data_IF_939689724803
#
_entry.id   IF_939689724803
#
_cell.length_a   1.000
_cell.length_b   1.000
_cell.length_c   1.000
_cell.angle_alpha   90.00
_cell.angle_beta   90.00
_cell.angle_gamma   90.00
#
_symmetry.space_group_name_H-M   'P 1'
#
loop_
_entity.id
_entity.type
_entity.pdbx_description
1 polymer ?
#
# COMPACT_ATOMS: atom_id res chain seq x y z
N UNK A 1 -6.51 2.23 19.45
CA UNK A 1 -6.19 2.05 18.59
C UNK A 1 -7.14 1.76 17.09
N UNK A 2 -8.21 0.89 17.17
CA UNK A 2 -9.35 0.82 16.88
C UNK A 2 -9.78 2.54 15.91
N UNK A 3 -10.13 3.05 17.08
CA UNK A 3 -10.84 4.28 16.32
C UNK A 3 -9.56 5.01 15.48
N UNK A 4 -8.50 5.36 15.22
CA UNK A 4 -7.52 5.04 14.16
C UNK A 4 -7.79 4.79 13.01
N UNK A 5 -7.75 3.37 12.75
CA UNK A 5 -8.06 2.55 12.31
C UNK A 5 -9.41 2.60 11.31
N UNK A 6 -10.64 3.13 11.87
CA UNK A 6 -11.52 3.34 11.61
C UNK A 6 -11.73 4.64 10.89
N UNK A 7 -11.13 5.35 10.75
CA UNK A 7 -10.76 6.97 10.78
C UNK A 7 -9.96 6.74 9.21
N UNK A 8 -8.93 6.07 9.33
CA UNK A 8 -8.14 5.56 7.92
C UNK A 8 -8.97 5.26 6.78
N UNK A 9 -9.58 3.92 7.43
CA UNK A 9 -10.79 3.09 6.36
C UNK A 9 -12.05 4.05 5.60
N UNK A 10 -12.61 5.31 7.04
CA UNK A 10 -13.68 5.78 6.49
C UNK A 10 -12.88 7.20 5.02
N UNK A 11 -11.57 7.64 5.85
CA UNK A 11 -10.77 8.65 4.76
C UNK A 11 -10.68 8.13 3.29
N UNK A 12 -10.24 6.62 3.25
CA UNK A 12 -9.61 5.99 2.28
C UNK A 12 -11.00 5.96 1.46
N UNK A 13 -12.67 5.38 2.17
CA UNK A 13 -13.33 5.16 1.63
C UNK A 13 -13.91 7.04 0.67
N UNK A 14 -14.05 7.54 1.81
CA UNK A 14 -13.99 9.14 1.23
C UNK A 14 -13.36 9.78 -0.18
N UNK A 15 -12.31 8.98 -0.24
CA UNK A 15 -11.01 8.93 -1.06
C UNK A 15 -12.03 8.85 -2.21
N UNK A 16 -12.34 7.55 -2.05
CA UNK A 16 -12.37 6.42 -3.45
C UNK A 16 -14.12 7.12 -3.88
N UNK A 17 -14.85 6.88 -2.87
CA UNK A 17 -16.06 8.41 -3.54
C UNK A 17 -15.64 9.25 -4.20
N UNK A 18 -14.80 10.02 -3.57
CA UNK A 18 -14.68 11.54 -4.84
C UNK A 18 -14.31 11.44 -5.61
N UNK A 19 -13.51 10.60 -6.09
CA UNK A 19 -12.49 9.92 -6.82
C UNK A 19 -13.40 9.44 -8.18
N UNK A 20 -14.17 8.68 -7.89
CA UNK A 20 -15.61 7.87 -8.92
C UNK A 20 -16.65 8.71 -9.17
N UNK A 21 -17.00 9.98 -8.03
CA UNK A 21 -17.57 11.11 -8.53
C UNK A 21 -17.39 12.21 -9.49
N UNK A 22 -15.72 12.40 -9.00
CA UNK A 22 -14.72 13.29 -10.09
C UNK A 22 -15.26 12.61 -11.49
N UNK A 23 -14.85 10.66 -11.64
CA UNK A 23 -14.65 10.24 -12.84
C UNK A 23 -16.06 10.17 -13.87
N UNK A 24 -17.00 10.28 -13.15
CA UNK A 24 -18.81 10.25 -13.50
C UNK A 24 -18.94 11.70 -13.66
N UNK A 25 -18.54 12.35 -13.85
CA UNK A 25 -18.93 14.13 -13.61
C UNK A 25 -17.61 14.68 -14.96
N UNK A 26 -16.83 13.76 -15.25
CA UNK A 26 -15.64 14.17 -16.36
C UNK A 26 -16.31 13.31 -17.58
N UNK A 27 -17.31 12.52 -17.44
CA UNK A 27 -17.52 11.56 -18.60
C UNK A 27 -16.73 10.39 -18.49
N UNK A 28 -15.46 10.17 -17.88
CA UNK A 28 -14.68 9.52 -17.35
C UNK A 28 -15.04 8.07 -17.48
N UNK A 29 -15.94 7.82 -16.63
CA UNK A 29 -16.76 6.38 -16.36
C UNK A 29 -17.50 5.74 -17.71
N UNK A 30 -17.96 6.96 -18.63
CA UNK A 30 -18.46 6.65 -19.90
C UNK A 30 -17.83 5.67 -21.43
N UNK A 31 -16.14 6.54 -20.71
CA UNK A 31 -15.47 5.48 -22.23
C UNK A 31 -14.90 4.52 -22.01
N UNK A 32 -15.33 3.54 -21.52
CA UNK A 32 -14.86 2.28 -20.78
C UNK A 32 -13.53 2.12 -19.97
N UNK A 33 -12.92 1.47 -19.95
CA UNK A 33 -11.80 0.83 -18.83
C UNK A 33 -10.88 1.53 -19.78
N UNK A 34 -10.48 2.83 -20.63
CA UNK A 34 -9.39 3.01 -20.66
C UNK A 34 -8.96 2.90 -19.92
N UNK A 35 -6.88 3.15 -20.09
CA UNK A 35 -5.86 2.79 -19.61
C UNK A 35 -5.64 4.12 -18.91
N UNK A 36 -6.15 5.39 -19.21
CA UNK A 36 -6.02 6.48 -19.19
C UNK A 36 -6.99 7.20 -18.14
N UNK A 37 -8.24 6.57 -18.03
CA UNK A 37 -9.23 7.07 -17.04
C UNK A 37 -9.00 6.40 -15.85
N UNK A 38 -8.04 6.59 -15.03
CA UNK A 38 -7.85 6.05 -13.59
C UNK A 38 -8.28 6.49 -12.54
N UNK A 39 -8.95 6.19 -11.85
CA UNK A 39 -9.25 6.58 -10.03
C UNK A 39 -8.07 6.98 -8.91
N UNK A 40 -7.86 8.23 -9.03
CA UNK A 40 -6.83 8.88 -8.72
C UNK A 40 -7.18 9.13 -6.86
N UNK A 41 -8.93 9.38 -6.69
CA UNK A 41 -9.59 9.47 -5.59
C UNK A 41 -9.00 11.36 -5.05
N UNK A 42 -8.76 11.48 -3.81
CA UNK A 42 -7.89 12.59 -3.15
C UNK A 42 -6.57 12.22 -3.01
N UNK A 43 -6.12 10.72 -3.13
CA UNK A 43 -4.37 10.60 -3.44
C UNK A 43 -3.83 11.55 -4.70
N UNK A 44 -4.28 11.47 -5.62
CA UNK A 44 -3.41 12.29 -6.74
C UNK A 44 -3.04 11.63 -7.45
N UNK A 45 -2.90 9.88 -6.93
CA UNK A 45 -2.24 9.39 -7.75
C UNK A 45 -2.91 7.88 -7.52
N UNK A 46 -3.19 6.86 -8.77
CA UNK A 46 -4.12 5.86 -8.79
C UNK A 46 -3.80 4.62 -7.72
N UNK A 47 -2.30 4.62 -7.57
CA UNK A 47 -1.67 3.15 -6.95
C UNK A 47 -1.75 3.59 -5.76
N UNK A 48 -1.06 5.12 -4.95
CA UNK A 48 -1.33 5.57 -3.71
C UNK A 48 -2.78 5.15 -2.97
N UNK A 49 -3.73 5.70 -4.37
CA UNK A 49 -4.79 5.20 -3.88
C UNK A 49 -5.45 3.54 -3.26
N UNK A 50 -5.00 2.92 -4.36
CA UNK A 50 -4.61 1.38 -4.36
C UNK A 50 -4.31 0.87 -2.66
N UNK A 51 -3.01 1.83 -2.76
CA UNK A 51 -1.87 1.26 -1.34
C UNK A 51 -2.90 1.54 -0.45
N UNK A 52 -3.75 2.78 -0.17
CA UNK A 52 -4.93 3.03 0.80
C UNK A 52 -6.20 1.75 0.89
N UNK A 53 -6.37 1.52 -0.42
CA UNK A 53 -7.65 0.57 -0.56
C UNK A 53 -6.78 -0.54 0.37
N UNK A 54 -6.16 -1.13 0.04
CA UNK A 54 -5.23 -2.19 0.59
C UNK A 54 -5.14 -2.59 1.73
N UNK A 55 -4.32 -1.41 2.47
CA UNK A 55 -4.17 -1.25 3.73
C UNK A 55 -5.43 -1.10 4.61
N UNK A 56 -6.77 -0.39 4.05
CA UNK A 56 -7.91 -0.20 5.10
C UNK A 56 -8.50 -1.75 4.54
N UNK A 57 -8.34 -2.44 3.15
CA UNK A 57 -8.97 -3.89 3.42
C UNK A 57 -8.12 -5.01 4.87
N UNK A 58 -7.26 -4.89 4.43
CA UNK A 58 -6.50 -5.72 5.66
C UNK A 58 -6.73 -5.67 7.55
N UNK A 59 -7.36 -4.12 7.20
CA UNK A 59 -7.42 -4.10 8.38
C UNK A 59 -8.79 -4.62 8.92
N UNK A 60 -9.73 -4.51 7.90
CA UNK A 60 -11.34 -4.52 8.24
C UNK A 60 -10.95 -6.38 8.00
N UNK A 61 -10.21 -6.79 7.55
CA UNK A 61 -9.86 -8.67 7.95
C UNK A 61 -10.08 -9.05 8.92
N UNK A 62 -8.36 -8.42 9.41
CA UNK A 62 -8.41 -8.32 11.07
C UNK A 62 -9.38 -8.17 12.26
N UNK A 63 -10.12 -6.72 11.54
CA UNK A 63 -11.27 -6.17 12.48
C UNK A 63 -12.46 -7.67 12.57
N UNK A 64 -12.84 -8.46 11.73
CA UNK A 64 -13.35 -9.58 11.35
C UNK A 64 -12.90 -10.77 12.24
N UNK A 65 -11.32 -11.07 12.27
CA UNK A 65 -10.91 -11.85 12.69
C UNK A 65 -10.92 -11.65 14.63
N UNK A 66 -10.41 -10.69 14.52
CA UNK A 66 -10.85 -9.88 16.29
C UNK A 66 -11.88 -9.99 17.03
N UNK A 67 -12.41 -9.32 16.19
CA UNK A 67 -14.40 -9.14 17.01
C UNK A 67 -15.15 -10.03 16.00
N UNK A 68 -14.79 -11.08 15.30
CA UNK A 68 -15.92 -12.06 14.51
C UNK A 68 -16.39 -11.33 13.18
N UNK A 69 -17.27 -12.16 12.66
CA UNK A 69 -18.10 -11.34 11.25
C UNK A 69 -18.77 -10.76 11.70
N UNK A 70 -18.41 -10.02 10.89
CA UNK A 70 -19.32 -8.62 10.10
C UNK A 70 -19.80 -8.38 9.24
N UNK A 71 -21.36 -8.05 8.65
CA UNK A 71 -21.79 -8.06 7.27
C UNK A 71 -21.31 -6.79 6.53
N UNK A 72 -21.62 -5.56 7.72
CA UNK A 72 -20.93 -4.55 6.98
C UNK A 72 -19.64 -4.38 6.77
N UNK A 73 -18.69 -4.91 7.75
CA UNK A 73 -17.23 -4.72 7.22
C UNK A 73 -17.24 -6.17 5.59
N UNK A 74 -17.94 -6.39 5.70
CA UNK A 74 -17.53 -7.65 4.29
C UNK A 74 -18.30 -6.49 3.16
N UNK A 75 -19.47 -5.67 2.86
CA UNK A 75 -19.82 -4.66 2.37
C UNK A 75 -18.69 -3.98 2.14
N UNK A 76 -17.95 -3.10 3.28
CA UNK A 76 -16.90 -2.06 2.72
C UNK A 76 -16.04 -2.64 2.02
N UNK A 77 -15.67 -4.47 2.79
CA UNK A 77 -14.31 -4.76 1.54
C UNK A 77 -14.42 -4.93 -0.03
N UNK A 78 -15.83 -5.37 -0.23
CA UNK A 78 -16.32 -5.56 -1.44
C UNK A 78 -16.67 -4.11 -2.27
N UNK A 79 -16.88 -3.14 -1.56
CA UNK A 79 -16.80 -1.97 -2.14
C UNK A 79 -15.40 -1.14 -2.23
N UNK A 80 -14.46 -1.37 -1.04
CA UNK A 80 -13.53 -1.29 -1.56
C UNK A 80 -12.20 -2.18 -2.66
N UNK A 81 -12.79 -3.45 -2.86
CA UNK A 81 -12.29 -4.26 -3.81
C UNK A 81 -12.71 -3.76 -4.98
N UNK A 82 -13.86 -3.65 -5.48
CA UNK A 82 -14.53 -2.99 -6.54
C UNK A 82 -13.58 -1.79 -6.78
N UNK A 83 -14.12 -0.61 -6.36
CA UNK A 83 -13.28 0.68 -5.91
C UNK A 83 -11.53 0.48 -6.49
N UNK A 84 -10.95 -0.76 -5.67
CA UNK A 84 -9.56 -0.31 -5.65
C UNK A 84 -9.13 -1.14 -7.79
N UNK A 85 -10.30 -2.19 -8.09
CA UNK A 85 -10.01 -2.08 -9.73
C UNK A 85 -10.09 -0.63 -10.62
N UNK A 86 -10.54 0.17 -9.97
CA UNK A 86 -10.76 1.56 -11.00
C UNK A 86 -10.03 2.42 -10.56
N UNK A 87 -8.33 1.84 -9.96
CA UNK A 87 -7.30 2.84 -10.38
C UNK A 87 -7.04 2.06 -11.52
N UNK A 88 -6.84 1.05 -11.83
CA UNK A 88 -5.89 0.01 -13.00
C UNK A 88 -4.75 -0.04 -12.19
N UNK A 89 -4.10 -0.03 -11.24
CA UNK A 89 -3.37 -0.14 -10.78
C UNK A 89 -2.87 -1.92 -10.62
N UNK A 90 -1.58 -2.02 -11.27
CA UNK A 90 -0.64 -3.52 -11.42
C UNK A 90 -0.75 -4.27 -9.74
N UNK A 91 -0.12 -3.08 -9.11
CA UNK A 91 0.37 -3.54 -7.65
C UNK A 91 -0.60 -3.62 -7.22
N UNK A 92 -1.86 -3.21 -7.39
CA UNK A 92 -3.30 -3.15 -6.30
C UNK A 92 -3.43 -5.19 -6.93
N UNK A 93 -4.08 -4.91 -7.99
CA UNK A 93 -4.72 -6.07 -8.57
C UNK A 93 -3.58 -7.63 -7.60
N UNK A 94 -2.29 -7.35 -8.17
CA UNK A 94 -1.57 -8.31 -7.41
C UNK A 94 -1.30 -8.90 -6.13
N UNK A 95 -1.58 -8.01 -5.40
CA UNK A 95 -1.72 -7.32 -3.77
C UNK A 95 -2.83 -7.89 -3.14
N UNK A 96 -3.53 -7.52 -4.19
CA UNK A 96 -5.42 -8.17 -3.37
C UNK A 96 -5.48 -9.61 -4.09
N UNK A 97 -4.62 -10.24 -4.27
CA UNK A 97 -4.99 -11.56 -4.37
C UNK A 97 -4.28 -12.32 -2.95
N UNK A 98 -2.84 -11.94 -2.87
CA UNK A 98 -2.18 -12.37 -1.41
C UNK A 98 -3.05 -11.83 -0.46
N UNK A 99 -4.08 -10.61 -0.03
CA UNK A 99 -4.63 -10.61 0.88
C UNK A 99 -6.63 -11.75 0.73
N UNK A 100 -6.56 -11.78 -0.35
CA UNK A 100 -7.66 -13.04 -0.19
C UNK A 100 -7.60 -14.27 0.27
N UNK A 101 -6.24 -14.19 -0.17
CA UNK A 101 -5.77 -15.94 1.10
C UNK A 101 -6.38 -15.97 2.15
N UNK A 102 -5.73 -15.05 3.30
CA UNK A 102 -6.14 -15.51 4.19
C UNK A 102 -7.29 -14.35 4.63
N UNK A 103 -8.19 -14.04 3.95
CA UNK A 103 -9.35 -13.67 3.87
C UNK A 103 -10.35 -14.76 4.02
N UNK A 104 -9.87 -15.71 2.64
CA UNK A 104 -10.75 -17.08 2.77
C UNK A 104 -10.54 -17.88 3.97
N UNK A 105 -9.05 -17.98 4.25
CA UNK A 105 -8.69 -19.16 5.14
C UNK A 105 -9.41 -18.39 6.71
N UNK A 106 -9.73 -17.03 7.08
CA UNK A 106 -10.54 -16.31 8.39
C UNK A 106 -12.33 -17.14 8.18
N UNK A 107 -12.98 -16.65 6.85
CA UNK A 107 -14.27 -16.68 6.44
C UNK A 107 -14.47 -18.61 7.00
N UNK A 108 -13.26 -19.79 6.16
CA UNK A 108 -13.39 -20.71 6.22
C UNK A 108 -13.33 -21.44 7.93
N UNK A 109 -12.13 -20.72 8.60
CA UNK A 109 -12.32 -21.20 10.11
C UNK A 109 -13.38 -21.06 10.91
N UNK A 110 -13.91 -19.44 11.09
CA UNK A 110 -15.34 -19.07 11.71
C UNK A 110 -16.56 -20.06 10.99
N UNK A 111 -17.03 -20.27 9.15
CA UNK A 111 -17.37 -21.42 9.02
C UNK A 111 -17.40 -22.68 9.64
N UNK A 112 -16.28 -23.25 10.20
CA UNK A 112 -16.39 -24.56 10.52
C UNK A 112 -17.15 -24.22 12.16
N UNK A 113 -16.20 -23.17 12.80
CA UNK A 113 -17.10 -22.98 14.58
C UNK A 113 -18.39 -22.60 14.52
N UNK A 114 -19.00 -21.69 13.92
CA UNK A 114 -20.30 -21.41 13.89
C UNK A 114 -21.68 -21.99 13.13
N UNK A 115 -22.04 -23.24 12.93
CA UNK A 115 -22.74 -23.44 12.04
C UNK A 115 -24.52 -22.96 11.90
N UNK A 116 -25.26 -22.20 10.93
CA UNK A 116 -26.04 -21.31 10.47
C UNK A 116 -26.26 -21.35 9.47
N UNK A 117 -27.71 -21.07 8.60
CA UNK A 117 -28.07 -20.91 7.80
C UNK A 117 -27.52 -19.45 6.93
N UNK A 118 -27.30 -18.27 7.62
CA UNK A 118 -26.71 -17.39 7.18
C UNK A 118 -25.47 -17.63 6.24
N UNK A 119 -24.61 -18.61 6.26
CA UNK A 119 -23.36 -18.92 5.74
C UNK A 119 -23.61 -19.45 4.35
N UNK A 120 -24.89 -20.50 3.70
CA UNK A 120 -24.68 -20.10 2.30
C UNK A 120 -24.82 -18.82 1.66
N UNK A 121 -25.78 -17.92 2.21
CA UNK A 121 -25.30 -16.51 1.57
C UNK A 121 -24.14 -16.31 1.40
N UNK A 122 -22.83 -16.09 2.06
CA UNK A 122 -21.81 -16.03 2.52
C UNK A 122 -20.67 -16.14 1.65
N UNK A 123 -21.28 -17.85 1.43
CA UNK A 123 -20.42 -18.32 0.53
C UNK A 123 -20.42 -18.17 -1.16
N UNK A 124 -22.08 -17.81 -1.19
CA UNK A 124 -22.85 -17.54 -2.62
C UNK A 124 -21.94 -15.93 -2.96
N UNK A 125 -22.00 -15.10 -1.83
CA UNK A 125 -21.34 -13.82 -2.12
C UNK A 125 -19.54 -14.24 -2.39
N UNK A 126 -19.04 -14.89 -1.94
CA UNK A 126 -17.53 -15.04 -1.74
C UNK A 126 -17.09 -15.84 -2.90
N UNK A 127 -18.15 -16.77 -3.59
CA UNK A 127 -17.69 -17.39 -5.22
C UNK A 127 -17.95 -16.10 -6.10
N UNK A 128 -19.00 -15.90 -6.04
CA UNK A 128 -19.98 -14.45 -6.99
C UNK A 128 -18.66 -13.58 -6.90
N UNK A 129 -17.62 -13.12 -5.75
CA UNK A 129 -16.71 -12.18 -5.87
C UNK A 129 -16.15 -12.77 -6.88
N UNK A 130 -15.17 -14.26 -6.23
CA UNK A 130 -14.12 -14.88 -6.88
C UNK A 130 -14.50 -15.00 -8.19
N UNK A 131 -15.38 -15.14 -8.83
CA UNK A 131 -15.75 -15.34 -10.14
C UNK A 131 -15.84 -13.94 -11.03
N UNK A 132 -16.43 -12.74 -10.38
CA UNK A 132 -16.03 -11.86 -10.95
C UNK A 132 -14.81 -11.03 -10.48
N UNK A 133 -14.09 -11.15 -9.79
CA UNK A 133 -12.54 -11.08 -9.80
C UNK A 133 -11.64 -12.07 -10.94
N UNK A 134 -12.13 -12.94 -11.30
CA UNK A 134 -11.24 -14.06 -12.04
C UNK A 134 -11.87 -13.25 -13.20
N UNK A 135 -13.03 -13.40 -14.11
CA UNK A 135 -13.35 -12.12 -15.04
C UNK A 135 -12.85 -10.99 -15.60
N UNK A 136 -12.50 -10.05 -14.25
CA UNK A 136 -12.15 -9.00 -14.36
C UNK A 136 -10.48 -9.51 -15.00
N UNK A 137 -9.83 -10.15 -14.23
CA UNK A 137 -8.99 -10.81 -14.46
C UNK A 137 -8.38 -11.40 -15.76
N UNK A 138 -9.39 -12.21 -16.49
CA UNK A 138 -9.54 -12.55 -17.78
C UNK A 138 -9.46 -11.77 -18.37
N UNK A 139 -10.49 -10.70 -18.35
CA UNK A 139 -10.53 -9.61 -19.44
C UNK A 139 -9.13 -8.78 -19.52
N UNK A 140 -8.67 -8.22 -18.58
CA UNK A 140 -7.09 -7.93 -18.15
C UNK A 140 -5.89 -8.99 -18.63
N UNK A 141 -6.34 -9.93 -18.72
CA UNK A 141 -4.98 -11.54 -19.14
C UNK A 141 -4.57 -10.75 -20.40
N UNK A 142 -5.55 -11.08 -21.47
CA UNK A 142 -5.01 -10.22 -22.67
C UNK A 142 -4.13 -9.03 -22.90
N UNK A 143 -4.21 -8.69 -22.01
CA UNK A 143 -3.28 -7.07 -21.87
C UNK A 143 -1.88 -7.15 -21.02
N UNK A 144 -2.17 -8.36 -20.46
CA UNK A 144 -1.00 -8.93 -19.23
C UNK A 144 -0.21 -9.80 -20.73
N UNK A 145 -1.01 -11.01 -21.25
CA UNK A 145 -0.11 -11.99 -22.50
C UNK A 145 0.49 -10.79 -23.36
N UNK A 146 -0.45 -10.05 -23.75
CA UNK A 146 0.33 -9.21 -25.03
C UNK A 146 1.56 -8.36 -24.41
N UNK A 147 1.62 -8.06 -22.78
CA UNK A 147 2.72 -7.57 -22.89
C UNK A 147 4.17 -8.65 -22.30
N UNK A 148 3.41 -9.52 -22.35
CA UNK A 148 4.62 -10.44 -22.01
C UNK A 148 4.80 -11.25 -22.87
N UNK A 149 4.21 -11.50 -24.12
CA UNK A 149 4.81 -11.77 -25.34
C UNK A 149 5.22 -11.00 -26.66
N UNK A 150 4.75 -9.18 -26.32
CA UNK A 150 5.87 -8.72 -26.99
C UNK A 150 6.43 -8.23 -26.16
N UNK A 151 6.69 -8.52 -25.17
CA UNK A 151 8.14 -7.89 -23.98
C UNK A 151 9.26 -8.66 -24.83
N UNK A 152 10.11 -8.17 -25.64
CA UNK A 152 11.85 -9.03 -25.60
C UNK A 152 12.30 -8.50 -24.51
N UNK A 153 12.00 -7.34 -23.76
CA UNK A 153 13.32 -7.13 -23.08
C UNK A 153 12.68 -6.78 -21.51
N UNK A 154 13.21 -6.99 -20.46
CA UNK A 154 12.88 -6.41 -19.22
C UNK A 154 12.12 -4.86 -18.75
N UNK A 155 12.52 -4.17 -19.77
CA UNK A 155 12.11 -2.71 -20.16
C UNK A 155 10.95 -2.73 -20.37
N UNK A 156 10.02 -3.27 -21.49
CA UNK A 156 8.92 -3.13 -22.08
C UNK A 156 8.16 -3.28 -21.00
N UNK A 157 8.58 -4.91 -19.94
CA UNK A 157 7.61 -6.08 -19.14
C UNK A 157 7.56 -3.89 -17.71
N UNK A 158 8.17 -3.52 -17.53
CA UNK A 158 8.53 -2.10 -16.87
C UNK A 158 7.60 -1.17 -16.93
N UNK A 159 7.21 -0.36 -17.96
CA UNK A 159 7.15 0.77 -18.62
C UNK A 159 8.14 1.67 -18.70
N UNK A 160 9.68 1.06 -18.97
CA UNK A 160 10.64 1.72 -19.07
C UNK A 160 10.87 1.95 -17.36
N UNK A 161 10.33 1.84 -16.15
CA UNK A 161 11.06 1.95 -14.79
C UNK A 161 11.99 1.26 -14.82
N UNK A 162 12.95 0.31 -15.29
CA UNK A 162 14.18 -0.38 -15.30
C UNK A 162 14.82 0.61 -15.52
N UNK A 163 15.05 1.34 -17.19
CA UNK A 163 15.51 2.55 -17.73
C UNK A 163 15.66 3.40 -17.02
N UNK A 164 14.69 4.34 -16.12
CA UNK A 164 14.70 5.41 -15.36
C UNK A 164 15.49 5.20 -14.20
N UNK A 165 15.28 3.76 -13.52
CA UNK A 165 15.81 3.04 -12.15
C UNK A 165 17.57 3.40 -12.68
N UNK A 166 17.58 2.63 -13.75
CA UNK A 166 19.09 2.45 -14.26
C UNK A 166 19.90 3.98 -14.40
N UNK A 167 19.17 5.05 -15.04
CA UNK A 167 19.48 5.94 -15.12
C UNK A 167 19.50 6.81 -13.78
N UNK A 168 19.19 6.80 -13.21
CA UNK A 168 19.46 7.43 -11.66
C UNK A 168 20.33 6.53 -11.24
N UNK A 169 20.56 5.52 -10.88
CA UNK A 169 21.59 4.58 -10.41
C UNK A 169 23.13 4.95 -11.16
N UNK A 170 22.93 5.55 -12.27
CA UNK A 170 24.27 5.83 -13.01
C UNK A 170 24.31 6.92 -13.15
N UNK A 171 24.11 7.95 -12.82
CA UNK A 171 24.21 9.57 -12.55
C UNK A 171 24.75 9.20 -10.84
N UNK A 172 23.98 8.61 -10.39
CA UNK A 172 24.36 8.87 -8.35
C UNK A 172 25.70 8.26 -8.58
N UNK A 173 26.03 6.59 -9.28
CA UNK A 173 28.08 6.50 -8.37
C UNK A 173 28.28 7.44 -9.22
N UNK A 174 28.66 7.72 -10.44
CA UNK A 174 28.72 8.92 -11.18
C UNK A 174 29.47 10.15 -10.42
N UNK A 175 28.70 10.79 -9.73
CA UNK A 175 28.55 12.22 -8.74
C UNK A 175 29.41 12.41 -7.58
N UNK A 176 30.52 11.76 -6.88
CA UNK A 176 31.85 11.37 -6.16
C UNK A 176 31.08 11.41 -4.44
N UNK A 177 30.95 12.40 -4.47
CA UNK A 177 30.15 13.07 -2.76
C UNK A 177 28.88 12.57 -2.91
N UNK A 178 28.32 13.22 -3.86
CA UNK A 178 26.55 12.90 -3.91
C UNK A 178 26.52 11.45 -3.72
N UNK A 179 27.22 10.20 -3.82
CA UNK A 179 26.64 8.79 -3.96
C UNK A 179 26.51 8.76 -2.41
N UNK A 180 27.58 9.59 -1.32
CA UNK A 180 27.05 9.38 -0.05
C UNK A 180 26.22 9.83 0.75
N UNK A 181 25.94 10.92 0.43
CA UNK A 181 25.17 12.13 0.71
C UNK A 181 24.08 12.42 -0.02
N UNK A 182 23.50 12.42 -1.15
CA UNK A 182 22.27 12.28 -1.89
C UNK A 182 22.38 13.63 -2.93
N UNK A 183 20.96 13.80 -3.41
CA UNK A 183 20.80 15.27 -4.33
C UNK A 183 19.74 16.01 -3.41
N UNK A 184 19.60 15.73 -2.66
CA UNK A 184 18.23 15.84 -1.21
C UNK A 184 16.91 15.36 -1.73
N UNK A 185 16.16 15.97 -1.30
CA UNK A 185 14.88 15.21 -1.00
C UNK A 185 13.32 16.38 -2.22
N UNK A 186 14.12 17.10 -2.14
CA UNK A 186 13.06 18.65 -3.22
C UNK A 186 13.31 17.96 -4.28
N UNK A 187 12.51 18.36 -5.23
CA UNK A 187 12.75 17.78 -7.01
C UNK A 187 13.75 17.07 -6.59
N UNK A 188 14.40 15.84 -6.74
CA UNK A 188 15.44 15.35 -7.12
C UNK A 188 15.55 14.71 -8.73
N UNK A 189 14.39 14.97 -8.92
CA UNK A 189 14.86 14.64 -10.48
C UNK A 189 15.14 15.70 -11.36
N UNK A 190 14.82 16.87 -10.70
CA UNK A 190 15.31 17.89 -11.12
C UNK A 190 16.96 18.46 -10.63
N UNK A 191 17.34 18.35 -9.95
CA UNK A 191 18.36 18.13 -9.33
C UNK A 191 19.81 16.87 -9.76
N UNK A 192 19.31 16.24 -10.57
CA UNK A 192 19.52 15.09 -11.18
C UNK A 192 19.81 15.25 -12.42
N UNK A 193 18.92 16.02 -13.22
CA UNK A 193 18.72 16.43 -14.67
C UNK A 193 17.79 15.25 -15.23
N UNK A 194 17.48 14.03 -14.70
CA UNK A 194 16.27 12.98 -15.60
C UNK A 194 14.94 13.46 -15.89
N UNK A 195 14.61 14.87 -15.12
CA UNK A 195 13.06 15.29 -15.12
C UNK A 195 11.75 14.17 -14.95
N UNK A 196 12.54 12.96 -14.99
CA UNK A 196 11.25 11.75 -14.69
C UNK A 196 11.13 11.11 -13.46
N UNK A 197 10.47 10.80 -12.43
CA UNK A 197 10.54 9.80 -11.62
C UNK A 197 10.72 8.75 -11.62
N UNK A 198 11.86 8.30 -10.69
CA UNK A 198 11.74 6.88 -10.16
C UNK A 198 10.91 6.08 -10.48
N UNK A 199 9.68 6.58 -9.70
CA UNK A 199 8.33 5.36 -9.43
C UNK A 199 9.05 4.22 -8.49
N UNK A 200 9.80 4.45 -7.64
CA UNK A 200 10.71 3.46 -7.30
C UNK A 200 11.55 3.60 -5.70
N UNK A 201 10.30 3.72 -4.76
CA UNK A 201 10.61 4.39 -3.14
C UNK A 201 12.00 4.05 -2.87
N UNK A 202 12.61 3.12 -3.66
CA UNK A 202 14.15 2.40 -2.80
C UNK A 202 15.00 3.48 -3.32
N UNK A 203 15.01 3.92 -5.24
CA UNK A 203 15.85 4.56 -5.62
C UNK A 203 15.71 5.85 -5.09
N UNK A 204 14.70 6.13 -4.59
CA UNK A 204 14.33 7.18 -4.29
C UNK A 204 14.84 8.13 -3.04
N UNK A 205 14.35 7.07 -1.93
CA UNK A 205 15.34 7.16 -0.86
C UNK A 205 17.25 7.04 -1.05
N UNK A 206 17.26 6.11 -1.50
CA UNK A 206 18.98 6.06 -2.06
C UNK A 206 19.49 7.34 -2.94
N UNK A 207 19.03 8.17 -3.90
CA UNK A 207 19.65 9.57 -4.55
C UNK A 207 19.29 10.66 -3.88
N UNK A 208 18.01 10.45 -3.09
CA UNK A 208 17.67 12.21 -2.11
C UNK A 208 18.65 11.62 -0.68
N UNK A 209 18.94 10.71 0.03
CA UNK A 209 19.64 10.56 0.94
C UNK A 209 21.10 10.31 0.84
N UNK A 210 21.20 9.51 0.14
CA UNK A 210 22.65 9.09 -0.22
C UNK A 210 22.97 7.69 0.50
N UNK A 211 24.30 7.01 0.22
CA UNK A 211 24.45 5.60 1.12
C UNK A 211 24.14 5.95 2.44
N UNK A 212 24.88 6.77 2.86
CA UNK A 212 25.06 7.26 4.55
C UNK A 212 23.33 7.10 4.83
N UNK A 213 22.82 7.92 4.30
CA UNK A 213 21.38 8.25 4.91
C UNK A 213 20.48 7.24 4.76
N UNK A 214 20.97 6.50 3.82
CA UNK A 214 20.28 5.01 3.64
C UNK A 214 21.02 4.04 4.87
N UNK A 215 21.67 4.32 4.93
CA UNK A 215 22.33 3.02 6.58
C UNK A 215 21.44 3.49 7.70
N UNK A 216 21.83 5.00 8.11
CA UNK A 216 20.85 5.87 8.83
C UNK A 216 19.23 5.17 9.06
N UNK A 217 18.73 5.10 7.81
CA UNK A 217 17.40 4.95 8.23
C UNK A 217 17.25 3.42 8.38
N UNK A 218 18.23 2.24 8.04
CA UNK A 218 18.47 1.41 8.30
C UNK A 218 18.50 0.92 9.63
N UNK A 219 19.42 1.60 10.36
CA UNK A 219 20.13 1.30 11.53
C UNK A 219 18.67 2.09 11.97
N UNK A 220 17.68 3.10 11.84
CA UNK A 220 16.84 3.57 12.78
C UNK A 220 16.10 2.45 12.68
N UNK A 221 15.52 2.00 11.63
CA UNK A 221 13.85 0.47 10.95
C UNK A 221 14.78 -0.39 12.45
N UNK A 222 15.98 -1.26 12.45
CA UNK A 222 16.38 -1.93 12.96
C UNK A 222 16.21 -2.21 14.41
N UNK A 223 16.98 -0.93 14.41
CA UNK A 223 16.30 0.00 16.38
C UNK A 223 14.87 -0.15 16.97
N UNK A 224 14.04 0.46 15.95
CA UNK A 224 12.50 0.31 16.08
C UNK A 224 12.10 -1.22 15.93
N UNK A 225 12.34 -1.63 15.06
CA UNK A 225 12.15 -3.02 14.76
C UNK A 225 12.51 -3.84 16.31
N UNK A 226 13.51 -4.10 16.60
CA UNK A 226 13.98 -4.66 17.99
C UNK A 226 13.53 -4.16 19.58
N UNK A 227 12.63 -2.75 19.39
CA UNK A 227 12.13 -2.73 20.40
C UNK A 227 10.49 -2.47 20.32
N UNK A 228 10.40 -3.12 19.62
CA UNK A 228 8.69 -3.26 18.74
C UNK A 228 8.61 -4.61 19.08
N UNK A 229 8.43 -5.34 20.01
CA UNK A 229 7.65 -6.81 19.86
C UNK A 229 6.64 -7.15 18.79
N UNK A 230 7.35 -7.24 17.31
CA UNK A 230 6.75 -7.48 15.88
C UNK A 230 6.25 -8.96 15.94
N UNK A 231 5.42 -9.07 15.81
CA UNK A 231 5.31 -10.84 15.44
C UNK A 231 4.81 -10.96 13.95
N UNK A 232 6.02 -11.50 13.15
CA UNK A 232 6.08 -11.35 11.68
C UNK A 232 5.22 -12.37 11.42
N UNK A 233 4.60 -13.52 11.86
CA UNK A 233 4.19 -14.54 11.45
C UNK A 233 2.22 -14.36 11.52
N UNK A 234 2.30 -13.39 12.03
CA UNK A 234 1.05 -12.19 11.88
C UNK A 234 -0.08 -11.72 10.76
N UNK A 235 -1.17 -11.87 10.95
CA UNK A 235 -1.79 -11.19 9.84
C UNK A 235 -1.58 -9.43 9.70
N UNK A 236 -1.18 -9.27 11.07
CA UNK A 236 -1.04 -7.99 11.45
C UNK A 236 -0.01 -7.57 11.17
N UNK A 237 1.17 -8.24 10.61
CA UNK A 237 2.32 -8.17 9.72
C UNK A 237 2.03 -7.44 8.34
N UNK A 238 0.81 -8.28 7.90
CA UNK A 238 0.93 -8.14 5.69
C UNK A 238 0.68 -6.59 5.76
N UNK A 239 0.43 -5.81 6.48
CA UNK A 239 0.42 -4.10 6.04
C UNK A 239 1.95 -3.48 5.78
N UNK A 240 2.73 -3.97 6.69
CA UNK A 240 4.27 -3.71 6.17
C UNK A 240 4.66 -4.30 5.11
N UNK A 241 4.37 -5.53 4.81
CA UNK A 241 4.64 -6.55 3.27
C UNK A 241 4.18 -5.65 2.40
N UNK A 242 3.04 -5.44 2.62
CA UNK A 242 2.10 -4.59 1.28
C UNK A 242 2.32 -3.47 0.99
N UNK A 243 2.76 -2.33 2.04
CA UNK A 243 3.77 -1.14 1.87
C UNK A 243 4.82 -1.50 1.25
N UNK A 244 6.18 -2.50 1.37
CA UNK A 244 7.24 -2.70 1.14
C UNK A 244 7.15 -3.02 -0.70
N UNK A 245 6.25 -3.87 -0.41
CA UNK A 245 5.91 -4.76 -2.39
C UNK A 245 5.74 -3.48 -2.98
N UNK A 246 4.54 -2.40 -2.71
CA UNK A 246 4.03 -1.34 -3.19
C UNK A 246 5.69 -0.50 -3.29
N UNK A 247 5.67 -0.17 -2.51
CA UNK A 247 7.46 1.16 -2.87
C UNK A 247 8.18 0.84 -4.32
N UNK A 248 7.80 -0.35 -4.40
CA UNK A 248 8.73 -0.99 -5.90
C UNK A 248 7.89 -0.07 -6.73
N UNK A 249 7.44 0.78 -6.29
CA UNK A 249 6.42 1.03 -7.74
C UNK A 249 5.55 2.26 -7.39
N UNK A 250 6.01 3.09 -6.34
CA UNK A 250 5.53 4.38 -5.60
C UNK A 250 6.83 5.37 -5.38
N UNK A 251 6.90 6.29 -5.58
CA UNK A 251 7.18 7.37 -4.89
C UNK A 251 6.74 7.78 -3.27
N UNK A 252 7.61 7.79 -2.47
CA UNK A 252 6.94 7.97 -1.21
C UNK A 252 7.75 9.18 -0.40
N UNK A 253 8.91 9.63 -0.77
CA UNK A 253 9.81 10.46 0.20
C UNK A 253 9.11 12.13 -0.32
N UNK A 254 8.35 12.22 -1.29
CA UNK A 254 8.01 13.60 -1.46
C UNK A 254 6.46 13.18 -1.08
N UNK A 255 6.09 12.74 -0.44
CA UNK A 255 4.40 12.36 -0.05
C UNK A 255 4.57 12.68 1.56
N UNK A 256 4.34 13.42 1.99
CA UNK A 256 4.32 13.68 3.59
C UNK A 256 3.47 12.54 4.04
N UNK A 257 1.94 12.17 3.30
CA UNK A 257 1.04 11.52 4.56
C UNK A 257 1.50 9.73 4.58
N UNK A 258 2.34 9.66 4.17
CA UNK A 258 3.29 7.89 3.59
C UNK A 258 4.20 8.31 5.30
N UNK A 259 4.49 9.39 5.68
CA UNK A 259 5.26 9.48 6.96
C UNK A 259 4.29 8.50 7.96
N UNK A 260 3.04 9.20 8.07
CA UNK A 260 2.16 9.02 8.90
C UNK A 260 1.37 7.52 8.74
N UNK A 261 1.02 7.17 7.74
CA UNK A 261 0.98 6.00 6.94
C UNK A 261 1.39 4.59 7.81
N UNK A 262 3.21 5.06 7.94
CA UNK A 262 3.86 3.85 8.78
C UNK A 262 4.01 4.11 10.29
N UNK A 263 4.00 5.26 10.63
CA UNK A 263 3.33 5.31 11.91
C UNK A 263 2.26 4.00 12.29
N UNK A 264 0.82 4.36 11.24
CA UNK A 264 0.28 3.81 11.52
C UNK A 264 0.26 1.81 11.33
N UNK A 265 1.08 1.85 10.43
CA UNK A 265 0.75 0.54 10.52
C UNK A 265 1.97 0.12 11.59
N UNK A 266 3.06 0.41 11.96
CA UNK A 266 3.59 -0.25 12.75
C UNK A 266 3.27 -0.15 13.74
N UNK A 267 2.79 0.77 14.44
CA UNK A 267 1.21 0.53 15.68
C UNK A 267 0.70 -0.29 15.56
N UNK A 268 0.27 -0.33 14.49
CA UNK A 268 -0.71 -1.84 14.47
C UNK A 268 -0.09 -3.02 14.11
N UNK A 269 0.88 -3.56 13.26
CA UNK A 269 1.95 -4.14 13.69
C UNK A 269 2.32 -4.60 15.33
N UNK A 270 2.76 -3.90 15.79
CA UNK A 270 2.64 -3.75 17.63
C UNK A 270 2.39 -5.20 18.76
N UNK A 271 2.42 -5.39 19.24
CA UNK A 271 2.52 -6.23 20.03
C UNK A 271 1.66 -5.50 21.30
N UNK A 272 2.86 -4.50 21.76
CA UNK A 272 2.47 -3.38 22.56
C UNK A 272 1.43 -2.38 22.40
N UNK A 273 0.68 -2.23 23.52
CA UNK A 273 0.14 -1.00 22.76
C UNK A 273 1.56 0.21 23.43
N UNK A 274 1.45 0.83 22.55
CA UNK A 274 3.06 2.16 22.88
C UNK A 274 2.14 3.06 23.95
N UNK A 275 2.91 2.73 25.12
CA UNK A 275 2.63 3.24 26.21
C UNK A 275 3.46 4.53 25.85
N UNK A 276 3.65 5.69 25.38
CA UNK A 276 4.42 6.62 25.41
C UNK A 276 3.74 7.24 26.80
N UNK A 277 4.46 6.77 27.67
CA UNK A 277 4.58 6.92 29.06
C UNK A 277 5.63 8.01 29.01
N UNK A 278 5.32 9.70 28.98
CA UNK A 278 6.08 10.80 29.66
C UNK A 278 6.99 10.99 30.51
N UNK A 279 7.14 9.56 31.23
CA UNK A 279 7.82 9.53 32.45
C UNK A 279 9.58 9.78 32.47
N UNK A 280 10.01 10.20 30.84
CA UNK A 280 11.33 10.53 30.91
C UNK A 280 11.67 12.23 31.31
N UNK A 281 10.51 12.99 31.21
CA UNK A 281 10.32 14.37 31.41
C UNK A 281 10.59 14.97 33.21
N UNK A 282 9.85 14.12 33.62
CA UNK A 282 9.78 14.35 35.27
C UNK A 282 10.95 13.89 35.61
N UNK A 283 12.07 12.98 35.68
CA UNK A 283 13.14 13.08 36.32
C UNK A 283 14.07 14.06 35.86
N UNK A 284 13.27 15.00 35.15
CA UNK A 284 14.73 16.09 35.33
C UNK A 284 14.24 17.18 36.20
N UNK A 285 13.23 17.15 36.74
CA UNK A 285 12.65 18.01 37.36
C UNK A 285 12.90 17.96 39.39
N UNK A 286 13.06 16.80 39.17
CA UNK A 286 13.83 16.14 40.59
C UNK A 286 15.38 16.22 40.75
N UNK A 287 15.87 16.22 39.78
CA UNK A 287 17.35 16.93 39.93
C UNK A 287 17.59 18.54 39.89
N UNK A 288 16.33 19.03 39.84
CA UNK A 288 16.56 20.53 39.99
C UNK A 288 15.38 21.49 41.15
N UNK A 289 15.20 20.42 42.19
CA UNK A 289 14.45 20.89 43.00
C UNK A 289 15.80 20.36 44.40
#
# INVERSE_FOLDING_TARGET
MEKYLNYFIYGTMSSLISGLLFMISTGKFSNGINITNRNLGNAGDPNYLGLYILISIIFLINQIKENGFSFNKLLIIIFLGIGGFSTSSRSFMLLLIIEILPFIYILFVDFIKKFKLKKILLIGIAIVICVFFLRIFSENIDFIYSRFDNATNLNELTNGRSDIAMLYLNKLTSSGMRTLFGYGINKYPVNMEIFEYAHNAYIEILVTVGIIGVLSIIFLLIYVISTVKIKIWSIKFLPIIIFCIISFSINIVEVECFYFLIVIIFKYSSKNKFNYDFKGINKMNDILS
#
